data_IF_231302236523
#
_entry.id   IF_231302236523
#
_cell.length_a   1.000
_cell.length_b   1.000
_cell.length_c   1.000
_cell.angle_alpha   90.00
_cell.angle_beta   90.00
_cell.angle_gamma   90.00
#
_symmetry.space_group_name_H-M   'P 1'
#
loop_
_entity.id
_entity.type
_entity.pdbx_description
1 polymer ?
#
# COMPACT_ATOMS: atom_id res chain seq x y z
N UNK A 1 -19.76 -5.04 -30.66
CA UNK A 1 -19.56 -3.42 -30.17
C UNK A 1 -19.17 -3.44 -29.23
N UNK A 2 -18.41 -1.98 -29.15
CA UNK A 2 -17.97 -1.90 -27.37
C UNK A 2 -19.08 -1.17 -26.89
N UNK A 3 -19.53 -2.03 -25.70
CA UNK A 3 -21.25 -1.67 -24.89
C UNK A 3 -20.42 -0.33 -24.39
N UNK A 4 -19.33 -0.41 -23.22
CA UNK A 4 -19.69 0.73 -22.26
C UNK A 4 -18.48 1.87 -22.16
N UNK A 5 -18.05 1.72 -23.53
CA UNK A 5 -17.22 2.56 -24.10
C UNK A 5 -18.13 4.35 -23.83
N UNK A 6 -19.69 4.13 -24.29
CA UNK A 6 -20.16 5.28 -23.84
C UNK A 6 -19.93 6.15 -22.47
N UNK A 7 -19.63 5.15 -21.66
CA UNK A 7 -19.28 5.68 -19.86
C UNK A 7 -18.59 6.83 -19.97
N UNK A 8 -17.27 6.36 -20.67
CA UNK A 8 -16.19 7.07 -20.52
C UNK A 8 -16.14 8.26 -21.64
N UNK A 9 -15.62 9.65 -21.12
CA UNK A 9 -15.15 10.61 -22.45
C UNK A 9 -14.07 10.22 -23.36
N UNK A 10 -13.15 9.39 -23.09
CA UNK A 10 -12.19 8.93 -24.25
C UNK A 10 -11.36 7.25 -23.44
N UNK A 11 -12.10 6.63 -23.46
CA UNK A 11 -11.59 5.10 -23.34
C UNK A 11 -10.06 4.62 -23.80
N UNK A 12 -8.98 3.80 -23.09
CA UNK A 12 -9.17 3.93 -21.73
C UNK A 12 -8.64 4.74 -20.84
N UNK A 13 -8.44 6.25 -21.02
CA UNK A 13 -8.31 7.26 -20.53
C UNK A 13 -9.09 7.65 -19.74
N UNK A 14 -9.01 8.27 -18.58
CA UNK A 14 -9.97 8.70 -17.03
C UNK A 14 -9.32 10.34 -17.30
N UNK A 15 -10.69 10.89 -16.95
CA UNK A 15 -10.51 12.66 -16.48
C UNK A 15 -10.41 11.83 -14.57
N UNK A 16 -9.96 12.93 -13.85
CA UNK A 16 -9.84 13.13 -13.04
C UNK A 16 -11.08 12.91 -12.08
N UNK A 17 -12.58 13.60 -12.37
CA UNK A 17 -14.02 13.09 -12.15
C UNK A 17 -14.13 11.51 -12.12
N UNK A 18 -13.97 10.74 -13.47
CA UNK A 18 -14.01 9.54 -13.95
C UNK A 18 -12.95 8.80 -13.01
N UNK A 19 -11.72 8.77 -12.35
CA UNK A 19 -11.05 8.55 -11.62
C UNK A 19 -11.65 8.72 -10.06
N UNK A 20 -11.64 9.78 -9.82
CA UNK A 20 -12.45 9.50 -8.29
C UNK A 20 -13.67 8.44 -8.44
N UNK A 21 -14.43 8.32 -9.42
CA UNK A 21 -15.66 7.81 -9.85
C UNK A 21 -15.44 6.03 -9.15
N UNK A 22 -14.21 5.87 -10.25
CA UNK A 22 -14.02 4.98 -9.76
C UNK A 22 -13.19 3.97 -8.84
N UNK A 23 -12.58 5.12 -7.98
CA UNK A 23 -12.07 5.00 -6.79
C UNK A 23 -13.27 4.69 -5.88
N UNK A 24 -14.39 5.41 -6.05
CA UNK A 24 -15.47 5.25 -5.34
C UNK A 24 -16.22 3.80 -5.54
N UNK A 25 -16.33 2.94 -6.69
CA UNK A 25 -16.85 1.85 -6.79
C UNK A 25 -15.79 0.59 -6.12
N UNK A 26 -14.48 1.31 -6.51
CA UNK A 26 -13.61 -0.04 -5.56
C UNK A 26 -13.33 -0.36 -4.09
N UNK A 27 -13.82 1.26 -3.36
CA UNK A 27 -13.80 1.04 -1.67
C UNK A 27 -15.06 0.98 -1.24
N UNK A 28 -16.53 1.00 -2.40
CA UNK A 28 -18.01 0.13 -2.04
C UNK A 28 -18.06 -1.37 -2.23
N UNK A 29 -17.10 -1.71 -3.42
CA UNK A 29 -16.98 -3.31 -3.40
C UNK A 29 -16.33 -3.67 -2.27
N UNK A 30 -15.11 -3.27 -1.91
CA UNK A 30 -14.41 -3.41 -0.89
C UNK A 30 -15.32 -3.83 0.78
N UNK A 31 -16.04 -2.63 1.14
CA UNK A 31 -16.39 -2.52 2.02
C UNK A 31 -18.36 -3.53 1.87
N UNK A 32 -18.36 -3.63 0.69
CA UNK A 32 -19.86 -4.72 0.62
C UNK A 32 -19.16 -6.08 0.67
N UNK A 33 -17.91 -5.99 -0.20
CA UNK A 33 -17.94 -8.00 -0.01
C UNK A 33 -17.02 -8.46 1.32
N UNK A 34 -18.51 -9.65 1.48
CA UNK A 34 -17.83 -10.47 2.57
C UNK A 34 -16.38 -10.85 2.40
N UNK A 35 -15.44 -10.18 2.92
CA UNK A 35 -13.63 -10.72 2.36
C UNK A 35 -13.35 -11.93 3.40
N UNK A 36 -14.44 -12.09 5.09
CA UNK A 36 -13.71 -13.31 6.01
C UNK A 36 -12.44 -12.90 6.29
N UNK A 37 -11.82 -13.96 6.28
CA UNK A 37 -10.06 -14.16 6.82
C UNK A 37 -9.35 -13.27 5.62
N UNK A 38 -9.98 -12.90 4.48
CA UNK A 38 -8.98 -11.83 3.75
C UNK A 38 -8.86 -10.57 4.05
N UNK A 39 -9.82 -10.06 4.68
CA UNK A 39 -9.45 -9.01 5.08
C UNK A 39 -8.48 -8.37 6.48
N UNK A 40 -8.10 -10.20 6.80
CA UNK A 40 -7.07 -9.86 8.02
C UNK A 40 -5.44 -9.44 6.85
N UNK A 41 -5.82 -9.47 6.15
CA UNK A 41 -4.37 -9.49 4.78
C UNK A 41 -4.22 -8.23 4.03
N UNK A 42 -5.28 -7.90 3.86
CA UNK A 42 -5.75 -7.02 3.11
C UNK A 42 -6.75 -5.73 3.38
N UNK A 43 -5.94 -4.50 3.38
CA UNK A 43 -6.82 -3.19 4.19
C UNK A 43 -7.13 -2.40 3.16
N UNK A 44 -8.10 -1.83 2.30
CA UNK A 44 -8.16 -1.17 1.21
C UNK A 44 -8.77 0.19 1.76
N UNK A 45 -8.12 1.40 1.65
CA UNK A 45 -9.20 2.96 2.26
C UNK A 45 -8.64 3.86 0.94
N UNK A 46 -9.39 4.94 1.12
CA UNK A 46 -9.70 6.28 -0.60
C UNK A 46 -9.09 7.47 0.30
N UNK A 47 -7.93 8.03 -0.15
CA UNK A 47 -7.35 8.93 0.22
C UNK A 47 -7.57 10.47 -0.54
N UNK A 48 -7.38 11.64 -0.02
CA UNK A 48 -7.09 12.47 -0.71
C UNK A 48 -5.95 13.31 -0.07
N UNK A 49 -5.04 13.58 -1.76
CA UNK A 49 -4.07 14.61 -1.57
C UNK A 49 -4.37 15.95 -0.55
N UNK A 50 -3.64 16.38 0.18
CA UNK A 50 -3.78 17.60 0.80
C UNK A 50 -3.38 19.03 -0.47
N UNK A 51 -2.34 18.49 -1.15
CA UNK A 51 -1.95 19.78 -1.88
C UNK A 51 -3.01 19.89 -3.07
N UNK A 52 -2.94 19.06 -4.03
CA UNK A 52 -4.01 18.87 -5.16
C UNK A 52 -5.37 19.00 -5.07
N UNK A 53 -5.77 17.76 -3.41
CA UNK A 53 -7.15 17.63 -3.48
C UNK A 53 -7.70 16.09 -4.57
N UNK A 54 -6.38 15.84 -5.25
CA UNK A 54 -6.12 14.57 -5.99
C UNK A 54 -6.53 12.90 -5.60
N UNK A 55 -7.40 12.43 -5.72
CA UNK A 55 -8.33 11.19 -5.13
C UNK A 55 -7.25 9.98 -5.35
N UNK A 56 -6.75 9.10 -4.35
CA UNK A 56 -5.77 8.20 -4.55
C UNK A 56 -6.76 6.93 -3.66
N UNK A 57 -6.15 5.99 -4.23
CA UNK A 57 -6.42 4.75 -2.91
C UNK A 57 -5.17 3.68 -2.63
N UNK A 58 -4.96 3.84 -1.34
CA UNK A 58 -4.08 3.10 -0.72
C UNK A 58 -4.69 2.13 -0.32
N UNK A 59 -3.86 0.73 -0.21
CA UNK A 59 -3.67 -0.47 0.32
C UNK A 59 -2.73 -1.49 0.69
N UNK A 60 -2.90 -1.77 1.82
CA UNK A 60 -1.60 -2.63 2.71
C UNK A 60 -2.05 -3.75 2.84
N UNK A 61 -0.79 -4.72 2.80
CA UNK A 61 -1.06 -5.84 2.61
C UNK A 61 0.41 -6.52 3.51
N UNK A 62 0.16 -7.69 3.97
CA UNK A 62 1.07 -8.21 4.69
C UNK A 62 1.74 -8.95 3.50
N UNK A 63 3.35 -9.11 3.50
CA UNK A 63 3.66 -9.83 3.20
C UNK A 63 3.99 -11.49 3.54
N UNK A 64 4.05 -11.55 4.70
CA UNK A 64 3.78 -12.80 5.70
C UNK A 64 2.51 -12.36 6.63
N UNK A 65 1.52 -13.39 6.40
CA UNK A 65 0.18 -13.03 7.20
C UNK A 65 0.38 -13.76 8.23
N UNK A 66 0.24 -13.95 9.35
CA UNK A 66 0.80 -14.77 10.94
C UNK A 66 -0.42 -15.64 10.87
N UNK A 67 -0.09 -16.74 11.08
CA UNK A 67 -1.00 -18.10 11.29
C UNK A 67 -1.76 -17.98 12.13
N UNK A 68 -1.99 -16.44 13.20
CA UNK A 68 -3.17 -16.63 14.68
C UNK A 68 -3.43 -15.31 13.82
N UNK A 69 -5.04 -15.89 14.35
CA UNK A 69 -6.12 -14.84 13.73
C UNK A 69 -6.20 -13.41 14.85
N UNK A 70 -6.00 -13.21 16.40
CA UNK A 70 -5.47 -12.00 17.05
C UNK A 70 -4.15 -11.35 16.82
N UNK A 71 -3.39 -12.54 16.60
CA UNK A 71 -2.15 -11.21 16.04
C UNK A 71 -2.16 -10.35 14.85
N UNK A 72 -2.99 -11.17 13.68
CA UNK A 72 -3.53 -10.31 12.43
C UNK A 72 -3.94 -9.31 12.99
N UNK A 73 -5.45 -9.20 13.01
CA UNK A 73 -5.99 -7.85 13.51
C UNK A 73 -5.16 -6.74 14.41
N UNK A 74 -4.22 -6.94 15.27
CA UNK A 74 -3.10 -6.55 16.61
C UNK A 74 -2.38 -5.85 15.34
N UNK A 75 -1.64 -6.21 14.54
CA UNK A 75 -0.69 -6.28 13.05
C UNK A 75 -1.26 -4.97 12.40
N UNK A 76 -2.39 -4.94 11.93
CA UNK A 76 -2.98 -4.30 10.52
C UNK A 76 -3.36 -2.54 11.48
N UNK A 77 -3.76 -2.87 12.81
CA UNK A 77 -4.40 -1.49 13.47
C UNK A 77 -3.45 -0.75 13.75
N UNK A 78 -2.05 -1.54 14.16
CA UNK A 78 -0.86 -0.67 14.23
C UNK A 78 -0.66 0.10 13.41
N UNK A 79 -0.70 -0.41 11.93
CA UNK A 79 -0.32 0.13 10.54
C UNK A 79 -1.08 1.41 10.51
N UNK A 80 -2.18 1.63 10.76
CA UNK A 80 -3.06 2.69 10.33
C UNK A 80 -2.74 3.96 11.15
N UNK A 81 -1.80 4.03 12.27
CA UNK A 81 -1.72 4.98 12.83
C UNK A 81 -0.48 5.97 12.62
N UNK A 82 0.00 5.87 11.22
CA UNK A 82 0.69 6.54 10.64
C UNK A 82 0.38 7.79 9.92
N UNK A 83 0.89 8.89 10.71
CA UNK A 83 0.04 9.74 10.05
C UNK A 83 -1.13 10.67 10.01
N UNK A 84 -1.46 11.31 11.02
CA UNK A 84 -2.05 12.35 11.60
C UNK A 84 -1.34 13.53 12.26
N UNK A 85 -1.12 15.12 11.34
CA UNK A 85 -0.55 16.15 12.13
C UNK A 85 -1.19 15.72 13.11
N UNK A 86 -0.36 16.10 14.34
CA UNK A 86 -1.07 16.09 15.78
C UNK A 86 -1.21 17.12 16.13
N UNK A 87 -2.71 17.73 16.35
CA UNK A 87 -3.10 18.58 17.20
C UNK A 87 -2.34 18.58 18.79
N UNK A 88 -2.22 19.74 19.03
CA UNK A 88 -1.42 19.76 20.16
C UNK A 88 -1.94 19.52 21.40
N UNK A 89 -1.28 19.05 22.50
CA UNK A 89 -1.47 19.10 24.00
C UNK A 89 -0.54 20.40 24.19
N UNK A 90 -1.24 20.80 24.82
CA UNK A 90 -0.91 22.18 26.03
C UNK A 90 -0.21 21.42 27.01
N UNK A 91 0.88 21.43 27.23
CA UNK A 91 2.02 21.41 28.50
C UNK A 91 2.71 22.27 29.00
N UNK A 92 2.56 22.93 29.99
CA UNK A 92 2.82 23.79 30.96
C UNK A 92 4.47 23.52 31.13
N UNK A 93 5.11 24.72 30.73
CA UNK A 93 6.36 24.05 30.74
C UNK A 93 6.81 24.68 32.72
N UNK A 94 6.97 23.71 33.14
CA UNK A 94 8.04 24.15 34.27
C UNK A 94 9.47 24.12 34.43
N UNK A 95 9.98 25.00 34.81
CA UNK A 95 11.44 25.32 34.73
C UNK A 95 11.92 24.47 35.97
N UNK A 96 13.08 23.23 35.57
CA UNK A 96 13.74 23.02 36.69
C UNK A 96 15.44 22.42 35.87
N UNK A 97 15.99 23.17 35.95
CA UNK A 97 17.84 23.06 36.06
C UNK A 97 18.51 21.71 35.70
N UNK A 98 19.61 22.31 34.89
CA UNK A 98 20.38 21.90 34.38
C UNK A 98 21.41 20.66 35.94
N UNK A 99 21.98 19.21 35.07
CA UNK A 99 23.12 19.09 35.03
C UNK A 99 23.06 16.99 35.21
N UNK A 100 24.44 17.06 34.43
CA UNK A 100 24.77 15.51 34.85
C UNK A 100 24.47 14.42 33.53
N UNK A 101 25.16 14.13 32.27
CA UNK A 101 25.39 13.08 31.30
C UNK A 101 26.29 12.59 32.05
N UNK A 102 26.34 11.34 32.18
CA UNK A 102 26.99 10.34 33.00
C UNK A 102 26.54 8.82 33.16
N UNK A 103 25.93 8.08 32.17
CA UNK A 103 26.15 6.97 32.01
C UNK A 103 25.64 6.01 30.33
N UNK A 104 26.63 6.62 29.89
CA UNK A 104 26.38 5.23 28.77
C UNK A 104 27.59 4.03 29.00
N UNK A 105 27.17 2.89 29.13
CA UNK A 105 28.15 1.23 29.35
C UNK A 105 27.53 0.70 30.56
N UNK A 106 26.06 0.57 30.79
CA UNK A 106 26.39 -0.52 31.50
C UNK A 106 25.28 -1.61 31.28
N UNK A 107 25.82 -2.54 30.28
CA UNK A 107 25.85 -4.03 30.00
C UNK A 107 26.27 -4.52 31.94
N UNK A 108 24.62 -5.13 31.50
CA UNK A 108 24.91 -6.37 32.48
C UNK A 108 23.93 -6.07 33.61
N UNK A 109 22.71 -7.63 33.20
CA UNK A 109 22.71 -8.40 34.97
C UNK A 109 21.00 -8.90 34.61
N UNK A 110 20.83 -10.18 35.01
CA UNK A 110 19.46 -10.89 35.13
C UNK A 110 18.69 -10.61 36.25
N UNK A 111 18.29 -9.45 36.01
CA UNK A 111 17.20 -9.40 38.00
C UNK A 111 15.85 -10.01 37.47
N UNK A 112 15.70 -10.70 38.66
CA UNK A 112 14.27 -11.29 38.84
C UNK A 112 13.25 -10.19 39.25
N UNK A 113 12.41 -10.41 38.65
CA UNK A 113 10.88 -10.05 39.14
C UNK A 113 10.48 -9.33 40.57
N UNK A 114 9.86 -8.14 40.71
CA UNK A 114 8.59 -7.93 41.33
C UNK A 114 8.44 -6.78 40.87
N UNK A 115 6.75 -6.35 40.31
CA UNK A 115 6.08 -4.94 40.37
C UNK A 115 6.78 -3.90 40.17
N UNK A 116 6.81 -3.37 39.37
CA UNK A 116 6.10 -2.14 38.61
C UNK A 116 6.71 -1.64 37.21
N UNK A 117 5.45 -1.24 36.56
CA UNK A 117 5.35 -1.09 34.46
C UNK A 117 6.51 -0.34 34.40
N UNK A 118 7.63 -1.28 33.84
CA UNK A 118 8.26 -0.53 32.81
C UNK A 118 7.66 0.15 31.59
N UNK A 119 7.44 0.66 31.00
CA UNK A 119 6.79 0.99 29.75
C UNK A 119 7.08 0.18 28.96
N UNK A 120 6.21 -1.50 28.50
CA UNK A 120 6.36 -1.98 26.99
C UNK A 120 6.41 -0.72 26.08
N UNK A 121 7.57 -0.21 25.51
CA UNK A 121 7.78 -0.18 23.92
C UNK A 121 7.06 -0.81 23.39
N UNK A 122 5.84 -0.61 22.65
CA UNK A 122 5.32 -1.56 21.71
C UNK A 122 6.11 -2.12 20.92
N UNK A 123 7.17 -3.12 21.01
CA UNK A 123 7.87 -4.26 20.01
C UNK A 123 6.86 -3.98 18.65
N UNK A 124 6.87 -2.84 17.98
CA UNK A 124 6.18 -2.73 16.69
C UNK A 124 5.94 -4.27 16.37
N UNK A 125 4.65 -4.62 16.16
CA UNK A 125 4.86 -5.93 15.43
C UNK A 125 5.77 -6.41 13.82
N UNK A 126 6.70 -6.73 14.48
CA UNK A 126 7.27 -6.79 13.43
C UNK A 126 7.06 -7.30 11.97
N UNK A 127 6.48 -7.62 11.35
CA UNK A 127 5.60 -8.30 10.60
C UNK A 127 5.80 -7.38 8.93
N UNK A 128 6.59 -7.69 7.98
CA UNK A 128 6.76 -7.40 6.75
C UNK A 128 5.41 -6.99 6.08
N UNK A 129 4.97 -5.63 5.60
CA UNK A 129 4.16 -5.32 4.52
C UNK A 129 4.41 -4.05 3.58
N UNK A 130 3.01 -4.33 2.50
CA UNK A 130 3.86 -3.46 1.32
C UNK A 130 2.53 -2.79 1.68
N UNK A 131 3.12 -1.62 1.18
CA UNK A 131 1.66 -0.08 0.62
C UNK A 131 1.55 -0.19 -0.67
N UNK A 132 0.93 -0.37 -1.05
CA UNK A 132 0.36 -0.21 -2.64
C UNK A 132 -0.16 1.50 -2.54
N UNK A 133 -0.01 2.38 -3.77
CA UNK A 133 -0.76 3.84 -3.87
C UNK A 133 -1.31 3.57 -5.42
N UNK A 134 -2.96 4.14 -5.77
CA UNK A 134 -2.84 4.04 -7.17
C UNK A 134 -3.05 4.96 -7.42
N UNK A 135 -2.56 6.19 -8.17
CA UNK A 135 -3.00 7.49 -8.51
C UNK A 135 -3.20 7.74 -9.91
N UNK A 136 -3.84 8.37 -10.25
CA UNK A 136 -4.09 9.13 -11.89
C UNK A 136 -2.45 9.88 -11.86
N UNK A 137 -2.19 9.24 -12.81
CA UNK A 137 -1.06 9.66 -13.97
C UNK A 137 -1.22 11.16 -14.69
N UNK A 138 -0.50 11.95 -14.37
CA UNK A 138 -1.78 13.96 -14.60
C UNK A 138 -0.89 13.47 -16.24
N UNK A 139 -0.47 13.20 -17.03
CA UNK A 139 0.07 12.91 -18.60
C UNK A 139 -0.55 11.99 -18.84
N UNK A 140 -0.70 10.83 -19.22
CA UNK A 140 -1.35 9.38 -19.43
C UNK A 140 -2.78 9.40 -18.73
N UNK A 141 -3.21 10.37 -17.70
CA UNK A 141 -4.42 10.21 -17.77
C UNK A 141 -5.06 8.47 -17.64
N UNK A 142 -3.94 7.50 -17.09
CA UNK A 142 -4.41 6.27 -16.58
C UNK A 142 -3.84 6.16 -15.36
N UNK A 143 -4.23 5.06 -14.24
CA UNK A 143 -4.27 4.73 -13.46
C UNK A 143 -2.41 4.24 -13.08
N UNK A 144 -1.65 4.47 -11.99
CA UNK A 144 -0.10 4.28 -11.91
C UNK A 144 -0.28 3.86 -10.30
N UNK A 145 0.12 1.98 -10.08
CA UNK A 145 0.51 1.50 -9.17
C UNK A 145 2.25 1.64 -8.63
N UNK A 146 2.11 2.65 -7.42
CA UNK A 146 3.11 2.99 -6.45
C UNK A 146 3.27 1.88 -5.13
N UNK A 147 4.44 1.18 -5.22
CA UNK A 147 4.28 0.87 -3.56
C UNK A 147 6.05 1.15 -3.12
N UNK A 148 5.82 0.50 -1.86
CA UNK A 148 6.60 0.86 -0.46
C UNK A 148 6.94 -0.66 -0.28
N UNK A 149 7.67 -1.48 0.48
CA UNK A 149 7.95 -2.24 1.19
C UNK A 149 8.77 -1.49 2.84
N UNK A 150 7.84 -2.48 3.79
CA UNK A 150 7.64 -1.85 5.15
C UNK A 150 8.50 -2.41 6.17
N UNK A 151 9.19 -2.45 7.29
CA UNK A 151 9.09 -3.79 8.50
C UNK A 151 9.95 -5.06 7.95
N UNK A 152 10.71 -4.71 6.80
CA UNK A 152 11.41 -5.77 6.44
C UNK A 152 12.85 -6.68 7.71
N UNK A 153 13.01 -7.48 7.71
CA UNK A 153 14.26 -8.10 8.14
C UNK A 153 15.38 -7.06 8.43
N UNK A 154 16.15 -6.74 8.97
CA UNK A 154 17.18 -6.08 9.41
C UNK A 154 18.15 -6.53 8.62
N UNK A 155 18.62 -7.02 8.06
CA UNK A 155 19.12 -7.43 6.76
C UNK A 155 18.95 -7.36 5.61
N UNK A 156 17.57 -6.92 4.93
CA UNK A 156 17.23 -6.28 3.97
C UNK A 156 16.84 -4.74 3.87
N UNK A 157 17.27 -4.26 2.69
CA UNK A 157 16.56 -3.18 2.94
C UNK A 157 15.40 -2.54 2.16
N UNK A 158 14.40 -1.75 2.82
CA UNK A 158 13.28 -1.57 2.32
C UNK A 158 13.01 -1.06 0.96
N UNK A 159 14.34 -0.38 0.78
CA UNK A 159 13.82 0.33 -0.89
C UNK A 159 15.30 -0.62 -1.30
N UNK A 160 14.98 -1.78 -1.89
CA UNK A 160 16.11 -2.39 -3.00
C UNK A 160 15.38 -3.53 -3.90
N UNK A 161 15.52 -3.52 -5.29
CA UNK A 161 14.53 -4.24 -5.56
C UNK A 161 14.78 -5.80 -5.97
N UNK A 162 15.81 -6.55 -5.28
CA UNK A 162 15.95 -7.68 -4.93
C UNK A 162 15.17 -8.15 -3.89
N UNK A 163 14.64 -7.42 -3.17
CA UNK A 163 13.74 -7.48 -1.97
C UNK A 163 12.69 -7.36 -2.73
N UNK A 164 12.03 -6.78 -3.65
CA UNK A 164 10.82 -6.80 -4.61
C UNK A 164 10.77 -8.04 -5.08
N UNK A 165 11.48 -8.43 -6.07
CA UNK A 165 11.64 -9.75 -6.65
C UNK A 165 11.33 -10.81 -5.40
N UNK A 166 12.41 -10.49 -4.75
CA UNK A 166 12.23 -11.95 -3.34
C UNK A 166 10.98 -12.05 -2.74
N UNK A 167 9.84 -10.46 -2.18
CA UNK A 167 8.76 -10.73 -1.45
C UNK A 167 7.54 -10.52 -2.56
N UNK A 168 7.69 -10.04 -3.45
CA UNK A 168 6.43 -9.27 -3.94
C UNK A 168 6.28 -10.22 -5.21
N UNK A 169 7.24 -10.56 -5.99
CA UNK A 169 7.46 -10.97 -7.75
C UNK A 169 6.94 -12.69 -7.55
N UNK A 170 6.05 -12.71 -8.17
CA UNK A 170 5.47 -14.28 -8.26
C UNK A 170 6.70 -14.90 -8.95
N UNK A 171 7.21 -16.09 -9.12
CA UNK A 171 8.11 -16.85 -9.66
C UNK A 171 7.83 -16.58 -11.37
N UNK A 172 6.86 -16.93 -11.82
CA UNK A 172 6.26 -17.05 -13.48
C UNK A 172 6.75 -15.67 -13.53
N UNK A 173 6.82 -14.51 -13.11
CA UNK A 173 6.63 -13.34 -13.56
C UNK A 173 8.34 -13.17 -13.51
N UNK A 174 9.25 -13.69 -12.64
CA UNK A 174 10.18 -12.74 -12.44
C UNK A 174 11.29 -13.15 -14.04
N UNK A 175 11.00 -14.21 -14.65
CA UNK A 175 11.77 -14.35 -15.28
C UNK A 175 11.30 -13.19 -16.95
N UNK A 176 9.84 -13.13 -16.82
CA UNK A 176 9.38 -12.29 -18.30
C UNK A 176 9.48 -10.98 -17.66
N UNK A 177 9.57 -10.46 -16.19
CA UNK A 177 10.13 -9.24 -16.01
C UNK A 177 11.37 -8.56 -15.75
N UNK A 178 12.32 -9.72 -15.52
CA UNK A 178 13.78 -9.91 -15.90
C UNK A 178 14.27 -9.79 -16.90
N UNK A 179 13.72 -10.13 -18.20
CA UNK A 179 13.80 -10.68 -20.14
C UNK A 179 13.50 -9.27 -20.27
N UNK A 180 12.49 -8.33 -19.91
CA UNK A 180 12.33 -7.05 -20.50
C UNK A 180 13.07 -6.17 -20.21
N UNK A 181 14.54 -6.48 -19.72
CA UNK A 181 15.84 -5.67 -18.87
C UNK A 181 15.41 -5.16 -17.91
N UNK A 182 16.42 -4.38 -17.10
CA UNK A 182 16.50 -3.80 -16.23
C UNK A 182 15.25 -3.55 -14.96
N UNK A 183 14.24 -3.00 -16.15
CA UNK A 183 13.11 -2.03 -15.58
C UNK A 183 12.06 -2.61 -16.50
N UNK A 184 11.53 -3.91 -16.29
CA UNK A 184 10.48 -4.68 -17.54
C UNK A 184 8.83 -4.17 -16.76
N UNK A 185 8.51 -3.15 -16.32
CA UNK A 185 7.55 -2.51 -15.55
C UNK A 185 7.65 -1.73 -14.13
N UNK A 186 8.48 -2.21 -13.37
CA UNK A 186 9.21 -1.67 -11.92
C UNK A 186 10.22 -0.80 -12.29
N UNK A 187 9.58 0.54 -11.96
CA UNK A 187 10.75 1.68 -12.34
C UNK A 187 10.88 2.13 -10.50
N UNK A 188 11.71 2.81 -10.50
CA UNK A 188 12.08 3.09 -9.12
C UNK A 188 12.08 5.10 -9.37
N UNK A 189 11.32 5.84 -8.42
CA UNK A 189 11.45 6.90 -8.94
C UNK A 189 11.06 8.09 -7.23
N UNK A 190 10.97 9.24 -7.22
CA UNK A 190 10.60 9.82 -5.69
C UNK A 190 9.05 9.65 -5.67
N UNK A 191 8.25 9.23 -4.49
CA UNK A 191 6.51 9.17 -4.66
C UNK A 191 6.18 10.94 -5.28
N UNK A 192 4.77 10.60 -5.93
CA UNK A 192 4.56 11.97 -6.35
C UNK A 192 4.04 12.81 -5.26
N UNK A 193 3.62 12.25 -3.71
CA UNK A 193 3.08 12.91 -3.05
C UNK A 193 4.22 13.69 -1.78
N UNK A 194 4.95 12.44 -1.16
CA UNK A 194 5.68 12.57 -0.17
C UNK A 194 7.31 12.55 -0.70
N UNK A 195 7.56 12.21 -1.88
CA UNK A 195 9.06 13.12 -2.59
C UNK A 195 9.98 12.10 -1.65
N UNK A 196 9.81 10.98 -1.28
CA UNK A 196 9.94 9.33 -0.62
C UNK A 196 10.19 8.52 -1.68
N UNK A 197 11.75 8.10 -1.84
CA UNK A 197 12.24 6.89 -2.23
C UNK A 197 10.96 6.08 -2.68
N UNK A 198 10.36 5.49 -4.15
CA UNK A 198 9.30 4.60 -4.05
C UNK A 198 9.45 4.10 -5.11
N UNK A 199 9.01 2.52 -5.87
CA UNK A 199 8.31 1.91 -6.62
C UNK A 199 7.75 1.97 -7.33
N UNK A 200 7.44 2.10 -8.90
CA UNK A 200 5.88 2.25 -9.44
C UNK A 200 6.04 1.05 -10.53
N UNK A 201 4.90 1.15 -10.82
CA UNK A 201 4.69 0.39 -12.22
C UNK A 201 4.21 1.33 -13.26
N UNK A 202 5.23 1.39 -14.30
CA UNK A 202 5.36 2.05 -15.71
C UNK A 202 3.62 2.26 -16.34
N UNK A 203 3.12 3.13 -16.93
CA UNK A 203 1.86 3.31 -17.44
C UNK A 203 1.40 3.07 -18.93
N UNK A 204 2.85 3.34 -19.37
CA UNK A 204 2.76 2.73 -20.90
C UNK A 204 2.17 1.48 -21.57
N UNK A 205 2.71 0.36 -20.91
CA UNK A 205 2.21 -0.85 -21.10
C UNK A 205 0.75 -0.88 -20.69
N UNK A 206 -0.01 -0.42 -19.66
CA UNK A 206 -1.12 -0.68 -19.01
C UNK A 206 -2.18 0.00 -19.93
N UNK A 207 -1.88 1.22 -20.65
CA UNK A 207 -2.79 1.47 -21.91
C UNK A 207 -3.22 0.91 -22.67
N UNK A 208 -2.11 -0.23 -23.66
CA UNK A 208 -2.29 -1.12 -24.48
C UNK A 208 -2.98 -1.89 -24.29
N UNK A 209 -3.06 -2.85 -22.97
CA UNK A 209 -3.29 -3.82 -22.16
C UNK A 209 -4.82 -3.05 -21.99
N UNK A 210 -4.87 -2.34 -21.76
CA UNK A 210 -6.69 -1.77 -21.03
C UNK A 210 -8.15 -1.86 -22.72
N UNK A 211 -6.73 -1.09 -23.84
CA UNK A 211 -7.70 -1.04 -24.75
C UNK A 211 -8.08 -2.49 -25.58
N UNK A 212 -7.75 -3.61 -25.06
CA UNK A 212 -8.14 -4.92 -25.82
C UNK A 212 -9.45 -5.55 -24.32
N UNK A 213 -9.83 -4.47 -23.51
CA UNK A 213 -10.91 -4.83 -22.77
C UNK A 213 -12.27 -3.97 -23.21
N UNK A 214 -13.43 -3.93 -22.87
CA UNK A 214 -14.66 -3.09 -22.97
C UNK A 214 -15.34 -3.47 -21.44
N UNK A 215 -14.97 -2.56 -20.48
CA UNK A 215 -15.81 -2.69 -19.11
C UNK A 215 -16.33 -1.69 -18.51
N UNK A 216 -17.72 -1.61 -18.05
CA UNK A 216 -18.22 -0.85 -16.87
C UNK A 216 -17.36 0.32 -16.52
N UNK A 217 -17.62 1.03 -16.12
CA UNK A 217 -17.09 2.08 -15.25
C UNK A 217 -16.69 1.56 -13.94
N UNK A 218 -17.40 1.20 -13.07
CA UNK A 218 -17.70 0.51 -12.01
C UNK A 218 -16.51 -0.89 -11.67
N UNK A 219 -16.11 -1.63 -12.74
CA UNK A 219 -15.29 -2.81 -13.43
C UNK A 219 -13.47 -2.23 -13.55
N UNK A 220 -13.65 -0.53 -13.73
CA UNK A 220 -12.13 -0.19 -14.13
C UNK A 220 -11.01 -0.65 -13.26
N UNK A 221 -10.83 -0.47 -12.19
CA UNK A 221 -9.97 -0.61 -11.51
C UNK A 221 -9.72 -2.14 -11.19
N UNK A 222 -11.06 -2.61 -11.20
CA UNK A 222 -10.65 -4.44 -10.91
C UNK A 222 -9.63 -4.78 -11.93
N UNK A 223 -10.57 -4.34 -13.42
CA UNK A 223 -9.91 -5.11 -14.73
C UNK A 223 -8.48 -4.93 -14.81
N UNK A 224 -8.14 -3.05 -14.52
CA UNK A 224 -6.80 -2.73 -14.34
C UNK A 224 -5.80 -3.26 -13.06
N UNK A 225 -6.52 -3.83 -12.29
CA UNK A 225 -5.68 -4.23 -10.42
C UNK A 225 -5.33 -5.74 -11.02
N UNK A 226 -6.78 -6.53 -12.12
CA UNK A 226 -6.26 -7.78 -12.34
C UNK A 226 -5.28 -7.68 -13.78
N UNK A 227 -4.90 -6.57 -14.21
CA UNK A 227 -3.64 -6.60 -15.47
C UNK A 227 -2.37 -6.54 -15.06
N UNK A 228 -2.31 -5.75 -13.54
CA UNK A 228 -0.99 -5.29 -13.48
C UNK A 228 -0.65 -5.86 -11.89
N UNK A 229 -1.80 -5.95 -11.11
CA UNK A 229 -1.30 -6.83 -9.81
C UNK A 229 -0.68 -7.54 -9.20
N UNK A 230 -0.79 -8.43 -9.88
CA UNK A 230 -0.01 -10.01 -10.07
C UNK A 230 1.59 -9.47 -10.74
N UNK A 231 1.82 -9.20 -11.26
CA UNK A 231 3.40 -8.91 -11.13
C UNK A 231 4.29 -8.35 -10.07
N UNK A 232 3.41 -7.19 -8.91
CA UNK A 232 3.53 -7.31 -7.72
C UNK A 232 3.53 -8.06 -6.57
N UNK A 233 3.00 -8.99 -6.73
CA UNK A 233 1.84 -9.83 -5.55
C UNK A 233 0.23 -9.45 -5.07
N UNK A 234 0.24 -8.22 -5.56
CA UNK A 234 -1.14 -7.57 -5.19
C UNK A 234 -2.50 -8.27 -6.39
N UNK A 235 -3.05 -9.18 -5.19
CA UNK A 235 -4.35 -9.69 -5.84
C UNK A 235 -5.63 -9.34 -4.94
N UNK A 236 -6.34 -8.91 -5.71
CA UNK A 236 -7.89 -8.91 -5.18
C UNK A 236 -8.55 -9.58 -4.57
N UNK A 237 -8.97 -9.87 -3.59
CA UNK A 237 -9.36 -11.40 -2.66
C UNK A 237 -10.91 -11.35 -3.37
N UNK A 238 -11.07 -12.77 -3.92
CA UNK A 238 -12.07 -13.13 -5.38
C UNK A 238 -13.54 -12.70 -5.00
N UNK A 239 -14.04 -12.58 -3.16
CA UNK A 239 -15.21 -11.81 -2.88
C UNK A 239 -15.61 -10.62 -3.36
N UNK A 240 -14.62 -10.19 -3.80
CA UNK A 240 -15.10 -8.78 -4.36
C UNK A 240 -15.35 -8.43 -5.86
N UNK A 241 -14.94 -9.84 -6.85
CA UNK A 241 -15.41 -9.97 -7.99
C UNK A 241 -16.48 -10.56 -8.07
N UNK A 242 -17.05 -11.52 -7.22
CA UNK A 242 -18.49 -11.44 -6.99
C UNK A 242 -19.26 -10.33 -7.29
N UNK A 243 -20.26 -9.97 -8.19
CA UNK A 243 -21.58 -9.51 -8.54
C UNK A 243 -22.25 -9.73 -7.34
N UNK A 244 -22.89 -9.10 -6.34
CA UNK A 244 -24.30 -9.52 -5.31
C UNK A 244 -25.51 -9.72 -6.25
N UNK A 245 -25.22 -11.16 -6.39
CA UNK A 245 -26.31 -11.67 -7.03
C UNK A 245 -27.64 -11.31 -6.56
#
# INVERSE_FOLDING_TARGET
MATHRHEYRQWPFLTEEEFELACAFLDRRYCRASLGPARKNLKLSMGRTATTGSCYVEIIRLIHPPKDDDDLLLALSNLSSGYAPNSAPSQEVDMMDEDEDDEALRLNKPLRLESDAIPRYILHSHQPYVTYEIHLHPTYRIPTLWFTLHDLPNYEPAFDIDSVYRHLVPDEYKSELRAMGVMGGISAAPHPITDVPAFFIHPCQTKEAMENFDCPADNYLMVWLGLIGGCVGLWMPHEMAQEDL
#
